data_IF_833453310426
#
_entry.id   IF_833453310426
#
_cell.length_a   1.000
_cell.length_b   1.000
_cell.length_c   1.000
_cell.angle_alpha   90.00
_cell.angle_beta   90.00
_cell.angle_gamma   90.00
#
_symmetry.space_group_name_H-M   'P 1'
#
loop_
_entity.id
_entity.type
_entity.pdbx_description
1 polymer ?
#
# COMPACT_ATOMS: atom_id res chain seq x y z
N UNK A 1 -20.43 51.79 -9.46
CA UNK A 1 -21.37 50.90 -8.26
C UNK A 1 -20.54 49.65 -8.25
N UNK A 2 -19.22 49.83 -7.12
CA UNK A 2 -18.80 48.65 -6.80
C UNK A 2 -19.66 47.12 -6.05
N UNK A 3 -19.75 46.08 -7.37
CA UNK A 3 -20.25 44.75 -6.87
C UNK A 3 -19.76 44.16 -7.74
N UNK A 4 -18.43 43.37 -7.16
CA UNK A 4 -18.18 42.03 -7.82
C UNK A 4 -17.41 41.25 -7.16
N UNK A 5 -17.09 40.65 -6.31
CA UNK A 5 -16.81 39.25 -6.24
C UNK A 5 -15.55 39.36 -6.83
N UNK A 6 -14.59 40.08 -5.99
CA UNK A 6 -13.10 39.58 -7.01
C UNK A 6 -12.40 38.47 -6.54
N UNK A 7 -13.18 37.04 -7.37
CA UNK A 7 -12.50 36.05 -7.01
C UNK A 7 -11.21 36.10 -7.80
N UNK A 8 -10.31 35.87 -6.88
CA UNK A 8 -8.75 35.57 -7.54
C UNK A 8 -8.59 34.27 -8.90
N UNK A 9 -8.67 34.98 -9.84
CA UNK A 9 -7.86 33.90 -10.97
C UNK A 9 -6.83 33.34 -10.62
N UNK A 10 -7.11 32.08 -10.57
CA UNK A 10 -6.03 31.08 -10.35
C UNK A 10 -6.12 29.87 -11.80
N UNK A 11 -5.38 30.18 -13.05
CA UNK A 11 -4.90 29.43 -14.07
C UNK A 11 -4.86 27.76 -13.55
N UNK A 12 -4.61 26.72 -14.21
CA UNK A 12 -4.54 25.54 -13.79
C UNK A 12 -2.89 25.85 -14.03
N UNK A 13 -2.59 25.87 -14.88
CA UNK A 13 -1.07 26.39 -15.06
C UNK A 13 -0.72 27.38 -15.95
N UNK A 14 0.61 27.60 -15.62
CA UNK A 14 1.32 28.83 -16.26
C UNK A 14 3.10 28.60 -16.67
N UNK A 15 3.45 29.08 -17.99
CA UNK A 15 4.34 28.76 -18.43
C UNK A 15 4.98 30.09 -18.64
N UNK A 16 6.22 30.48 -17.97
CA UNK A 16 6.87 31.01 -18.11
C UNK A 16 8.31 31.35 -19.09
N UNK A 17 8.78 31.96 -20.19
CA UNK A 17 9.68 31.65 -21.36
C UNK A 17 9.98 33.26 -21.32
N UNK A 18 11.63 33.54 -21.72
CA UNK A 18 11.69 34.82 -22.05
C UNK A 18 11.20 35.99 -21.88
N UNK A 19 10.18 35.60 -20.68
CA UNK A 19 9.58 37.30 -20.02
C UNK A 19 8.11 37.13 -20.63
N UNK A 20 7.69 35.94 -21.45
CA UNK A 20 6.28 36.34 -21.72
C UNK A 20 5.47 35.40 -20.87
N UNK A 21 4.56 35.28 -20.45
CA UNK A 21 3.45 34.96 -19.55
C UNK A 21 2.57 33.76 -20.62
N UNK A 22 2.48 32.84 -20.50
CA UNK A 22 1.05 31.96 -20.99
C UNK A 22 1.04 30.76 -19.58
N UNK A 23 -0.65 31.24 -19.69
CA UNK A 23 -1.68 30.64 -19.14
C UNK A 23 -2.07 29.88 -19.91
N UNK A 24 -2.17 28.20 -19.21
CA UNK A 24 -3.27 27.16 -19.51
C UNK A 24 -4.17 26.64 -18.65
N UNK A 25 -5.29 26.51 -19.22
CA UNK A 25 -6.35 26.00 -19.09
C UNK A 25 -6.91 24.86 -19.17
N UNK A 26 -6.95 23.28 -18.26
CA UNK A 26 -7.78 22.38 -18.94
C UNK A 26 -8.76 21.76 -18.50
N UNK A 27 -10.09 22.42 -19.38
CA UNK A 27 -11.32 21.74 -19.18
C UNK A 27 -12.04 21.18 -19.33
N UNK A 28 -13.08 20.85 -18.20
CA UNK A 28 -13.22 19.14 -18.19
C UNK A 28 -14.70 18.84 -19.20
N UNK A 29 -14.41 19.19 -20.75
CA UNK A 29 -15.83 19.26 -21.43
C UNK A 29 -15.36 17.87 -22.33
N UNK A 30 -16.66 17.33 -23.01
CA UNK A 30 -16.29 16.30 -23.56
C UNK A 30 -16.29 16.66 -24.95
N UNK A 31 -15.92 15.88 -26.27
CA UNK A 31 -16.03 16.36 -27.59
C UNK A 31 -17.18 17.12 -27.88
N UNK A 32 -18.51 16.69 -27.11
CA UNK A 32 -19.71 16.95 -27.79
C UNK A 32 -20.29 18.08 -26.73
N UNK A 33 -19.41 18.97 -26.14
CA UNK A 33 -19.52 19.72 -24.91
C UNK A 33 -20.12 19.76 -24.13
N UNK A 34 -20.06 18.72 -23.58
CA UNK A 34 -21.06 18.12 -22.33
C UNK A 34 -20.15 18.10 -21.13
N UNK A 35 -20.61 18.97 -20.15
CA UNK A 35 -19.74 18.70 -18.65
C UNK A 35 -19.85 17.10 -17.80
N UNK A 36 -18.53 16.75 -16.94
CA UNK A 36 -19.02 15.45 -16.25
C UNK A 36 -20.58 15.64 -15.65
N UNK A 37 -21.22 14.99 -15.17
CA UNK A 37 -22.41 14.37 -14.39
C UNK A 37 -22.13 15.07 -13.31
N UNK A 38 -21.14 15.12 -12.29
CA UNK A 38 -21.12 15.12 -10.60
C UNK A 38 -20.80 16.41 -10.81
N UNK A 39 -20.76 17.57 -11.98
CA UNK A 39 -20.91 19.19 -12.21
C UNK A 39 -22.38 19.79 -11.38
N UNK A 40 -23.11 18.76 -11.80
CA UNK A 40 -24.77 19.53 -11.48
C UNK A 40 -24.29 19.59 -9.90
N UNK A 41 -25.12 20.61 -9.54
CA UNK A 41 -25.45 20.63 -8.10
C UNK A 41 -26.66 20.08 -7.47
N UNK A 42 -26.72 19.75 -6.05
CA UNK A 42 -28.19 19.45 -5.76
C UNK A 42 -29.25 20.42 -6.23
N UNK A 43 -30.48 19.76 -6.90
CA UNK A 43 -31.42 20.50 -7.63
C UNK A 43 -30.74 21.23 -8.92
N UNK A 44 -29.84 21.44 -9.66
CA UNK A 44 -29.66 21.27 -10.58
C UNK A 44 -29.67 20.51 -11.75
N UNK A 45 -30.04 20.97 -12.68
CA UNK A 45 -30.06 19.69 -14.21
C UNK A 45 -28.55 19.35 -14.71
N UNK A 46 -28.14 18.74 -15.70
CA UNK A 46 -27.32 18.32 -16.34
C UNK A 46 -27.34 19.74 -17.54
N UNK A 47 -28.56 20.22 -17.98
CA UNK A 47 -27.80 21.33 -18.88
C UNK A 47 -27.67 22.48 -18.33
N UNK A 48 -28.77 22.89 -17.03
CA UNK A 48 -28.29 23.84 -16.36
C UNK A 48 -26.32 24.00 -15.70
N UNK A 49 -25.75 22.81 -15.39
CA UNK A 49 -24.50 22.65 -15.34
C UNK A 49 -23.41 22.94 -16.02
N UNK A 50 -24.37 22.52 -17.81
CA UNK A 50 -23.56 22.53 -18.63
C UNK A 50 -23.00 24.04 -19.29
N UNK A 51 -24.44 25.09 -18.58
CA UNK A 51 -24.53 26.07 -19.31
C UNK A 51 -23.34 27.15 -18.22
N UNK A 52 -23.80 26.82 -17.30
CA UNK A 52 -22.74 27.49 -15.90
C UNK A 52 -21.52 27.38 -15.94
N UNK A 53 -20.68 25.73 -16.79
CA UNK A 53 -19.82 25.83 -16.43
C UNK A 53 -18.88 26.50 -17.90
N UNK A 54 -19.73 26.60 -19.28
CA UNK A 54 -19.66 26.99 -20.19
C UNK A 54 -19.18 28.73 -20.29
N UNK A 55 -20.33 29.59 -19.34
CA UNK A 55 -19.92 30.92 -18.91
C UNK A 55 -18.64 30.83 -17.84
N UNK A 56 -18.81 29.63 -17.41
CA UNK A 56 -16.60 30.33 -16.72
C UNK A 56 -15.77 30.18 -17.78
N UNK A 57 -15.58 28.98 -18.99
CA UNK A 57 -15.01 29.39 -19.79
C UNK A 57 -14.88 30.69 -20.99
N UNK A 58 -16.35 30.79 -20.50
CA UNK A 58 -15.98 32.34 -22.44
C UNK A 58 -15.78 33.03 -20.86
N UNK A 59 -16.05 33.31 -19.46
CA UNK A 59 -15.16 34.49 -19.07
C UNK A 59 -13.82 34.56 -19.13
N UNK A 60 -12.74 33.13 -18.85
CA UNK A 60 -11.63 33.17 -18.52
C UNK A 60 -11.01 33.80 -19.81
N UNK A 61 -11.87 32.99 -20.86
CA UNK A 61 -11.51 33.44 -22.87
C UNK A 61 -11.28 35.36 -22.63
N UNK A 62 -12.71 35.89 -22.29
CA UNK A 62 -12.99 37.57 -22.42
C UNK A 62 -11.78 38.14 -21.53
N UNK A 63 -11.28 37.39 -20.18
CA UNK A 63 -10.11 38.29 -19.13
C UNK A 63 -8.88 38.00 -19.97
N UNK A 64 -8.29 36.82 -20.59
CA UNK A 64 -7.47 37.26 -21.29
C UNK A 64 -7.25 37.99 -22.72
N UNK A 65 -8.50 38.06 -23.25
CA UNK A 65 -8.64 38.85 -24.67
C UNK A 65 -8.11 40.04 -23.86
N UNK A 66 -9.40 40.98 -22.89
CA UNK A 66 -9.15 42.09 -22.24
C UNK A 66 -7.68 42.65 -21.47
N UNK A 67 -7.17 41.29 -21.69
CA UNK A 67 -5.66 41.44 -21.08
C UNK A 67 -4.63 41.79 -21.76
N UNK A 68 -4.74 41.36 -23.14
CA UNK A 68 -3.93 40.76 -24.31
C UNK A 68 -3.03 39.56 -23.91
N UNK A 69 -3.35 38.65 -22.50
CA UNK A 69 -2.82 37.81 -22.24
C UNK A 69 -2.80 36.46 -23.31
N UNK A 70 -1.90 35.41 -23.58
CA UNK A 70 -2.25 33.94 -23.88
C UNK A 70 -2.47 32.93 -23.11
N UNK A 71 -3.61 32.57 -23.82
CA UNK A 71 -4.33 31.33 -23.21
C UNK A 71 -4.37 30.46 -24.22
N UNK A 72 -3.65 29.19 -23.52
CA UNK A 72 -4.09 28.09 -24.45
C UNK A 72 -5.13 27.17 -23.84
N UNK A 73 -6.36 26.54 -24.01
CA UNK A 73 -7.09 25.67 -23.55
C UNK A 73 -7.23 24.16 -23.96
N UNK A 74 -6.61 23.07 -23.31
CA UNK A 74 -7.11 21.73 -23.56
C UNK A 74 -8.31 21.45 -23.08
N UNK A 75 -8.78 20.15 -23.29
CA UNK A 75 -9.81 19.28 -22.95
C UNK A 75 -9.82 18.02 -22.55
N UNK A 76 -10.96 17.57 -21.65
CA UNK A 76 -10.31 16.32 -21.29
C UNK A 76 -10.74 15.21 -22.05
N UNK A 77 -11.38 15.60 -23.64
CA UNK A 77 -11.73 14.67 -24.70
C UNK A 77 -10.06 14.59 -25.07
N UNK A 78 -9.12 15.06 -24.99
CA UNK A 78 -8.07 14.90 -25.74
C UNK A 78 -7.21 14.12 -24.94
N UNK A 79 -7.41 13.88 -23.63
CA UNK A 79 -6.64 13.07 -22.59
C UNK A 79 -7.48 11.77 -22.58
N UNK A 80 -8.56 11.82 -23.20
CA UNK A 80 -8.88 10.14 -23.18
C UNK A 80 -8.76 9.38 -24.85
N UNK A 81 -8.73 10.82 -25.70
CA UNK A 81 -8.32 9.88 -27.44
C UNK A 81 -6.67 10.26 -27.25
N UNK A 82 -5.81 10.45 -26.17
CA UNK A 82 -4.42 10.24 -26.45
C UNK A 82 -4.04 11.38 -26.99
N UNK A 83 -4.34 12.16 -27.29
CA UNK A 83 -4.11 13.79 -28.28
C UNK A 83 -3.51 14.88 -27.40
N UNK A 84 -3.82 14.92 -25.87
CA UNK A 84 -3.88 15.77 -25.10
C UNK A 84 -2.17 16.77 -25.13
N UNK A 85 -1.33 15.74 -25.48
CA UNK A 85 0.17 16.33 -25.29
C UNK A 85 0.77 16.84 -26.54
N UNK A 86 0.35 16.01 -27.93
CA UNK A 86 0.48 16.38 -29.11
C UNK A 86 -0.05 17.83 -29.22
N UNK A 87 -1.65 18.25 -29.26
CA UNK A 87 -1.99 19.40 -28.91
C UNK A 87 -1.17 20.63 -28.31
N UNK A 88 -0.96 19.80 -27.21
CA UNK A 88 -0.86 20.68 -26.00
C UNK A 88 0.81 21.52 -26.85
N UNK A 89 1.78 20.31 -27.24
CA UNK A 89 2.85 20.88 -27.54
C UNK A 89 2.93 21.87 -29.24
N UNK A 90 1.67 21.44 -30.04
CA UNK A 90 1.66 22.36 -31.07
C UNK A 90 1.23 23.55 -30.30
N UNK A 91 0.09 24.16 -29.81
CA UNK A 91 0.51 25.38 -29.34
C UNK A 91 1.25 26.00 -28.46
N UNK A 92 1.61 25.47 -27.89
CA UNK A 92 3.16 25.77 -27.28
C UNK A 92 4.34 26.39 -28.61
N UNK A 93 4.35 25.68 -29.40
CA UNK A 93 4.70 25.50 -30.15
C UNK A 93 4.74 27.23 -31.42
N UNK A 94 3.67 27.24 -31.50
CA UNK A 94 2.84 28.27 -32.33
C UNK A 94 3.20 29.32 -31.73
N UNK A 95 2.82 29.88 -30.45
CA UNK A 95 2.88 30.95 -29.35
C UNK A 95 5.16 31.44 -29.34
N UNK A 96 5.46 30.05 -29.81
CA UNK A 96 6.93 30.06 -30.27
C UNK A 96 7.46 29.97 -28.28
N UNK A 97 7.37 29.04 -28.06
CA UNK A 97 7.95 28.18 -27.10
C UNK A 97 8.66 27.09 -27.02
N UNK A 98 9.63 27.27 -26.87
CA UNK A 98 11.05 26.09 -27.28
C UNK A 98 10.82 25.03 -25.77
N UNK A 99 10.48 23.89 -26.62
CA UNK A 99 10.64 23.14 -25.15
C UNK A 99 11.83 22.28 -25.06
N UNK A 100 12.00 21.77 -23.66
CA UNK A 100 12.89 21.45 -23.73
C UNK A 100 12.90 20.23 -22.63
N UNK A 101 12.67 19.09 -23.65
CA UNK A 101 12.34 17.93 -22.77
C UNK A 101 13.77 17.44 -21.50
N UNK A 102 13.41 16.84 -20.30
CA UNK A 102 13.76 17.01 -19.38
C UNK A 102 14.12 15.31 -19.26
N UNK A 103 15.49 14.93 -18.42
CA UNK A 103 16.09 13.33 -18.47
C UNK A 103 15.21 12.63 -17.11
N UNK A 104 14.84 11.51 -17.72
CA UNK A 104 14.31 11.00 -16.22
C UNK A 104 14.21 11.22 -14.90
N UNK A 105 15.91 11.47 -14.63
CA UNK A 105 16.70 11.86 -13.33
C UNK A 105 15.91 13.19 -13.10
N UNK A 106 16.10 14.14 -14.25
CA UNK A 106 15.55 15.46 -13.37
C UNK A 106 14.36 15.24 -13.21
N UNK A 107 13.24 15.07 -13.50
CA UNK A 107 11.70 14.68 -14.11
C UNK A 107 11.69 14.15 -12.47
N UNK A 108 11.95 12.96 -11.97
CA UNK A 108 12.69 12.37 -10.84
C UNK A 108 12.88 13.49 -9.69
N UNK A 109 13.79 13.75 -10.09
CA UNK A 109 14.19 15.05 -8.75
C UNK A 109 13.22 15.86 -8.42
N UNK A 110 12.74 16.83 -9.49
CA UNK A 110 11.58 17.67 -9.13
C UNK A 110 10.14 17.16 -8.09
N UNK A 111 10.24 16.02 -9.28
CA UNK A 111 9.20 14.82 -8.30
C UNK A 111 8.80 14.73 -7.07
N UNK A 112 10.25 14.32 -6.70
CA UNK A 112 10.91 14.13 -5.20
C UNK A 112 10.82 15.28 -4.49
N UNK A 113 11.24 16.47 -4.91
CA UNK A 113 11.41 17.80 -4.54
C UNK A 113 9.97 18.23 -3.85
N UNK A 114 8.88 18.25 -4.76
CA UNK A 114 7.96 18.59 -5.10
C UNK A 114 6.58 17.95 -3.76
N UNK A 115 6.72 16.53 -3.85
CA UNK A 115 6.12 15.57 -3.43
C UNK A 115 6.53 14.53 -2.44
N UNK A 116 7.44 15.23 -1.77
CA UNK A 116 8.22 13.93 -0.79
C UNK A 116 7.84 13.55 -0.01
N UNK A 117 6.67 13.90 0.72
CA UNK A 117 5.82 12.49 1.65
C UNK A 117 5.02 12.18 0.85
N UNK A 118 4.64 12.28 0.33
CA UNK A 118 3.59 11.18 -1.07
C UNK A 118 4.65 10.01 -1.34
N UNK A 119 5.73 10.90 -1.84
CA UNK A 119 6.95 10.00 -2.05
C UNK A 119 7.07 8.67 -1.68
N UNK A 120 7.37 9.20 -0.45
CA UNK A 120 7.76 8.84 0.79
C UNK A 120 7.05 7.27 1.21
N UNK A 121 5.98 7.56 1.15
CA UNK A 121 4.90 6.81 1.26
C UNK A 121 4.64 5.92 0.66
N UNK A 122 4.59 6.45 -0.74
CA UNK A 122 4.05 5.49 -1.98
C UNK A 122 5.59 4.14 -1.82
N UNK A 123 6.54 4.62 -1.56
CA UNK A 123 8.28 3.80 -1.22
C UNK A 123 7.76 2.91 -0.16
N UNK A 124 7.26 3.03 0.87
CA UNK A 124 7.04 2.81 2.06
C UNK A 124 5.88 1.55 2.13
N UNK A 125 4.71 1.77 1.47
CA UNK A 125 3.39 0.95 0.86
C UNK A 125 4.42 -0.32 -0.27
N UNK A 126 5.17 0.42 -0.53
CA UNK A 126 5.51 -0.39 -1.52
C UNK A 126 6.31 -1.70 -1.09
N UNK A 127 7.13 -0.87 -0.06
CA UNK A 127 8.31 -2.24 0.17
C UNK A 127 7.23 -2.77 1.37
N UNK A 128 6.69 -2.32 1.71
CA UNK A 128 5.70 -3.25 2.46
C UNK A 128 4.85 -3.98 2.52
N UNK A 129 3.99 -4.08 0.88
CA UNK A 129 3.50 -4.95 0.29
C UNK A 129 4.89 -6.27 -0.19
N UNK A 130 5.78 -5.59 -0.97
CA UNK A 130 6.72 -6.67 -1.47
C UNK A 130 7.27 -7.56 -0.17
N UNK A 131 7.27 -7.01 0.85
CA UNK A 131 7.38 -7.99 2.09
C UNK A 131 6.71 -8.69 2.69
N UNK A 132 5.25 -8.24 2.68
CA UNK A 132 4.67 -9.20 2.85
C UNK A 132 4.08 -10.22 2.28
N UNK A 133 4.17 -10.10 0.68
CA UNK A 133 4.03 -10.86 -0.59
C UNK A 133 5.00 -12.25 -0.78
N UNK A 134 6.22 -11.72 -0.26
CA UNK A 134 7.53 -12.78 -0.03
C UNK A 134 7.27 -13.19 1.01
N UNK A 135 7.61 -12.75 2.29
CA UNK A 135 7.19 -13.05 3.44
C UNK A 135 6.06 -14.91 3.89
N UNK A 136 4.72 -14.19 2.99
CA UNK A 136 3.85 -15.64 2.70
C UNK A 136 4.30 -16.19 1.53
N UNK A 137 5.38 -16.27 1.11
CA UNK A 137 6.04 -16.97 -0.05
C UNK A 137 4.50 -16.75 -1.00
N UNK A 138 3.98 -15.90 -1.51
CA UNK A 138 3.03 -15.52 -2.58
C UNK A 138 3.78 -15.10 -4.07
N UNK A 139 3.12 -15.43 -4.84
CA UNK A 139 3.72 -15.11 -6.65
C UNK A 139 2.65 -13.78 -6.34
N UNK A 140 2.60 -12.75 -7.61
CA UNK A 140 1.70 -11.95 -8.27
C UNK A 140 0.52 -12.65 -8.78
N UNK A 141 0.79 -13.77 -9.01
CA UNK A 141 -0.66 -14.62 -10.01
C UNK A 141 -1.53 -14.64 -9.22
N UNK A 142 -0.84 -15.03 -6.87
CA UNK A 142 -1.32 -15.45 -6.27
C UNK A 142 -2.40 -14.42 -5.95
N UNK A 143 -1.36 -13.39 -5.47
CA UNK A 143 -2.34 -11.89 -5.11
C UNK A 143 -3.76 -11.79 -6.81
N UNK A 144 -3.23 -11.45 -7.49
CA UNK A 144 -4.42 -11.31 -8.54
C UNK A 144 -5.54 -12.49 -8.17
N UNK A 145 -5.37 -13.66 -8.05
CA UNK A 145 -6.22 -15.05 -7.67
C UNK A 145 -6.81 -14.49 -6.47
N UNK A 146 -6.30 -14.20 -5.51
CA UNK A 146 -6.70 -13.88 -4.16
C UNK A 146 -8.11 -12.44 -4.70
N UNK A 147 -7.25 -11.12 -5.08
CA UNK A 147 -8.13 -10.09 -5.54
C UNK A 147 -9.83 -10.56 -6.13
N UNK A 148 -9.75 -11.43 -6.95
CA UNK A 148 -10.85 -12.26 -7.80
C UNK A 148 -12.04 -12.63 -6.87
N UNK A 149 -11.25 -13.03 -5.33
CA UNK A 149 -12.19 -13.36 -4.89
C UNK A 149 -12.83 -11.86 -3.38
N UNK A 150 -12.29 -11.43 -3.73
CA UNK A 150 -12.79 -9.76 -3.09
C UNK A 150 -14.16 -9.45 -3.69
N UNK A 151 -14.98 -9.56 -2.61
CA UNK A 151 -17.00 -9.74 -2.80
C UNK A 151 -16.53 -8.20 -3.59
N UNK A 152 -16.34 -7.13 -2.85
CA UNK A 152 -16.94 -5.57 -2.99
C UNK A 152 -16.14 -5.56 -4.50
N UNK A 153 -17.08 -4.79 -5.21
CA UNK A 153 -16.19 -4.36 -6.56
C UNK A 153 -15.68 -3.18 -6.06
N UNK A 154 -15.86 -2.22 -5.38
CA UNK A 154 -14.42 -1.26 -4.98
C UNK A 154 -13.87 -1.61 -5.33
N UNK A 155 -13.46 -2.29 -3.47
CA UNK A 155 -12.27 -3.14 -3.27
C UNK A 155 -11.35 -3.84 -4.37
N UNK A 156 -12.21 -4.64 -5.26
CA UNK A 156 -11.25 -5.78 -6.14
C UNK A 156 -10.96 -4.91 -7.23
N UNK A 157 -11.53 -3.50 -7.52
CA UNK A 157 -10.98 -2.83 -8.89
C UNK A 157 -9.76 -1.93 -8.44
N UNK A 158 -9.80 -1.19 -6.93
CA UNK A 158 -8.67 -0.50 -6.56
C UNK A 158 -7.69 -1.56 -5.89
N UNK A 159 -7.88 -2.98 -5.45
CA UNK A 159 -6.85 -3.78 -5.51
C UNK A 159 -5.91 -4.16 -6.82
N UNK A 160 -6.86 -4.56 -8.16
CA UNK A 160 -6.49 -4.34 -9.55
C UNK A 160 -5.85 -3.25 -9.85
N UNK A 161 -5.93 -2.20 -9.78
CA UNK A 161 -4.77 -0.67 -10.02
C UNK A 161 -4.02 -0.80 -9.16
N UNK A 162 -3.81 -0.93 -8.05
CA UNK A 162 -2.69 -1.13 -7.12
C UNK A 162 -1.71 -2.41 -7.57
N UNK A 163 -2.17 -3.17 -7.91
CA UNK A 163 -1.45 -4.75 -8.45
C UNK A 163 -0.76 -4.14 -9.88
N UNK A 164 -1.34 -3.42 -10.84
CA UNK A 164 -1.01 -3.05 -11.78
C UNK A 164 0.13 -1.93 -11.78
N UNK A 165 -0.01 -1.46 -10.76
CA UNK A 165 1.35 -0.53 -10.35
C UNK A 165 2.28 -1.06 -9.87
N UNK A 166 2.15 -2.17 -8.58
CA UNK A 166 3.23 -2.77 -7.80
C UNK A 166 4.14 -3.68 -9.08
N UNK A 167 3.12 -4.28 -10.18
CA UNK A 167 3.71 -5.73 -10.60
C UNK A 167 5.03 -5.35 -11.71
N UNK A 168 5.35 -4.37 -12.19
CA UNK A 168 6.79 -3.77 -12.78
C UNK A 168 7.94 -3.59 -11.78
N UNK A 169 7.47 -2.74 -10.28
CA UNK A 169 8.10 -2.09 -9.49
C UNK A 169 8.73 -3.73 -9.11
N UNK A 170 8.38 -4.87 -8.93
CA UNK A 170 8.49 -6.16 -7.99
C UNK A 170 9.06 -6.65 -8.67
N UNK A 171 8.79 -6.76 -10.32
CA UNK A 171 9.25 -7.70 -11.41
C UNK A 171 11.08 -6.56 -11.56
N UNK A 172 11.26 -5.74 -11.37
CA UNK A 172 12.46 -4.41 -11.82
C UNK A 172 13.14 -5.21 -10.19
N UNK A 173 12.11 -5.45 -8.80
CA UNK A 173 13.37 -5.78 -8.16
C UNK A 173 13.72 -6.82 -8.24
N UNK A 174 12.97 -7.83 -8.46
CA UNK A 174 13.50 -9.27 -8.24
C UNK A 174 14.64 -9.11 -9.78
N UNK A 175 14.65 -8.61 -10.79
CA UNK A 175 15.57 -8.30 -11.58
C UNK A 175 16.89 -8.12 -11.27
N UNK A 176 16.72 -6.83 -10.38
CA UNK A 176 17.80 -5.75 -9.76
C UNK A 176 18.73 -7.21 -8.79
N UNK A 177 17.83 -7.80 -8.13
CA UNK A 177 18.42 -8.90 -7.09
C UNK A 177 19.19 -9.75 -8.19
N UNK A 178 18.44 -10.14 -8.47
CA UNK A 178 19.07 -11.89 -9.54
C UNK A 178 20.24 -11.19 -10.37
N UNK A 179 20.23 -9.79 -11.13
CA UNK A 179 21.55 -9.56 -12.18
C UNK A 179 22.70 -9.21 -11.12
N UNK A 180 22.58 -9.68 -9.86
CA UNK A 180 23.68 -8.97 -8.58
C UNK A 180 23.74 -10.45 -7.86
N UNK A 181 22.84 -11.27 -8.00
CA UNK A 181 23.01 -12.55 -7.26
C UNK A 181 22.72 -12.10 -6.15
N UNK A 182 22.08 -11.34 -5.42
CA UNK A 182 21.37 -10.65 -4.13
C UNK A 182 20.25 -11.76 -3.65
N UNK A 183 19.86 -11.72 -2.61
CA UNK A 183 18.61 -12.05 -1.96
C UNK A 183 18.42 -11.12 -0.77
N UNK A 184 17.22 -11.16 -0.51
CA UNK A 184 16.01 -10.30 0.74
C UNK A 184 15.94 -11.69 1.70
N UNK A 185 15.82 -11.55 2.89
CA UNK A 185 15.38 -11.85 3.76
C UNK A 185 14.59 -13.00 3.73
N UNK A 186 13.40 -12.66 2.80
CA UNK A 186 12.67 -13.60 2.82
C UNK A 186 12.58 -14.60 1.30
N UNK A 187 13.44 -14.26 0.63
CA UNK A 187 14.38 -15.14 -0.30
C UNK A 187 15.16 -15.91 0.38
N UNK A 188 15.81 -15.56 1.25
CA UNK A 188 16.84 -16.67 2.03
C UNK A 188 15.64 -17.49 2.70
N UNK A 189 14.92 -17.40 3.72
CA UNK A 189 13.88 -18.54 3.60
C UNK A 189 13.10 -19.14 2.98
N UNK A 190 12.37 -18.72 2.00
CA UNK A 190 11.90 -19.16 0.76
C UNK A 190 12.56 -20.04 0.04
N UNK A 191 14.26 -19.75 -0.47
CA UNK A 191 15.15 -20.43 -1.12
C UNK A 191 15.18 -21.61 -0.48
N UNK A 192 15.70 -21.20 1.26
CA UNK A 192 16.37 -22.43 2.40
C UNK A 192 14.78 -23.75 2.22
N UNK A 193 13.99 -23.30 2.01
CA UNK A 193 12.41 -24.17 1.82
C UNK A 193 12.52 -25.06 1.01
N UNK A 194 12.80 -24.23 0.06
CA UNK A 194 12.83 -25.43 -1.49
C UNK A 194 14.48 -26.41 -1.53
N UNK A 195 15.13 -25.62 -1.23
CA UNK A 195 16.37 -26.47 -1.06
C UNK A 195 16.56 -27.36 -0.20
N UNK A 196 15.96 -27.39 1.40
CA UNK A 196 15.62 -28.53 1.97
C UNK A 196 14.25 -29.74 1.35
N UNK A 197 13.10 -28.85 0.70
CA UNK A 197 12.39 -29.46 -0.12
C UNK A 197 12.78 -30.35 -1.09
N UNK A 198 14.08 -30.07 -1.74
CA UNK A 198 14.42 -31.09 -2.49
C UNK A 198 15.40 -31.78 -2.46
N UNK A 199 15.90 -31.70 -0.86
CA UNK A 199 16.74 -33.22 -0.71
C UNK A 199 18.39 -32.77 -0.36
N UNK A 200 18.84 -30.87 -1.06
CA UNK A 200 19.90 -30.67 -1.40
C UNK A 200 20.62 -30.59 0.12
N UNK A 201 19.44 -30.68 1.56
CA UNK A 201 20.37 -30.26 2.61
C UNK A 201 20.21 -31.87 3.37
N UNK A 202 21.61 -32.45 3.49
CA UNK A 202 21.79 -33.64 3.84
C UNK A 202 21.55 -34.37 5.50
N UNK A 203 21.75 -33.12 6.00
CA UNK A 203 21.97 -32.80 7.57
C UNK A 203 19.99 -33.70 8.37
N UNK A 204 20.71 -34.29 9.19
CA UNK A 204 19.09 -34.67 9.72
C UNK A 204 19.31 -33.92 11.22
N UNK A 205 17.64 -33.50 11.36
CA UNK A 205 17.60 -33.34 12.70
C UNK A 205 16.84 -34.14 13.77
N UNK A 206 16.98 -34.33 15.40
CA UNK A 206 16.63 -34.97 16.03
C UNK A 206 15.12 -34.02 16.77
N UNK A 207 15.83 -32.65 17.11
CA UNK A 207 14.81 -31.66 17.41
C UNK A 207 14.60 -30.50 16.51
N UNK A 208 13.66 -29.77 17.01
CA UNK A 208 13.44 -28.56 16.36
C UNK A 208 12.84 -27.75 17.24
N UNK A 209 13.41 -26.24 18.29
CA UNK A 209 13.18 -25.60 18.67
C UNK A 209 12.61 -24.27 18.41
N UNK A 210 11.46 -23.70 18.61
CA UNK A 210 10.96 -22.27 17.92
C UNK A 210 10.78 -21.89 18.91
N UNK A 211 11.47 -20.57 19.64
CA UNK A 211 10.40 -19.40 20.21
C UNK A 211 9.74 -18.54 19.16
N UNK A 212 8.95 -17.98 20.28
CA UNK A 212 7.98 -17.06 19.48
C UNK A 212 6.94 -17.24 18.22
N UNK A 213 6.80 -18.37 18.79
CA UNK A 213 6.42 -19.49 17.42
C UNK A 213 4.97 -18.43 16.77
N UNK A 214 4.12 -17.68 17.47
CA UNK A 214 3.47 -16.47 17.13
C UNK A 214 2.98 -15.77 16.02
N UNK A 215 4.42 -15.40 16.04
CA UNK A 215 5.17 -14.37 14.98
C UNK A 215 5.90 -14.95 13.94
N UNK A 216 5.17 -16.08 13.76
CA UNK A 216 5.92 -16.96 12.45
C UNK A 216 5.29 -16.70 11.33
N UNK A 217 5.81 -16.88 9.59
CA UNK A 217 5.10 -15.93 8.30
C UNK A 217 5.21 -17.86 7.77
N UNK A 218 4.02 -17.71 6.81
CA UNK A 218 3.95 -18.87 5.54
C UNK A 218 5.17 -19.37 5.20
N UNK A 219 6.37 -18.59 5.07
CA UNK A 219 7.32 -18.93 4.31
C UNK A 219 8.15 -19.60 5.58
N UNK A 220 8.38 -18.64 6.42
CA UNK A 220 9.24 -19.58 7.87
C UNK A 220 8.49 -21.07 7.97
N UNK A 221 6.58 -21.42 8.15
CA UNK A 221 5.94 -22.16 8.43
C UNK A 221 6.50 -23.63 7.18
N UNK A 222 6.64 -23.26 5.95
CA UNK A 222 6.66 -23.95 4.94
C UNK A 222 8.88 -24.12 5.06
N UNK A 223 9.29 -23.49 5.62
CA UNK A 223 10.70 -24.28 6.25
C UNK A 223 10.48 -25.12 7.38
N UNK A 224 10.25 -25.30 8.09
CA UNK A 224 9.55 -25.73 9.31
C UNK A 224 9.13 -27.09 8.78
N UNK A 225 8.37 -26.93 7.75
CA UNK A 225 7.47 -28.39 7.14
C UNK A 225 8.43 -28.94 6.34
N UNK A 226 9.08 -28.41 5.81
CA UNK A 226 10.59 -28.95 4.84
C UNK A 226 11.17 -29.65 5.58
N UNK A 227 12.15 -29.26 6.70
CA UNK A 227 12.70 -29.37 7.38
C UNK A 227 12.20 -30.65 8.22
N UNK A 228 10.84 -30.66 9.20
CA UNK A 228 9.91 -32.04 8.98
C UNK A 228 9.67 -32.87 8.56
N UNK A 229 9.66 -32.90 6.96
CA UNK A 229 9.39 -33.62 6.16
C UNK A 229 10.71 -34.69 5.71
N UNK A 230 11.61 -33.49 5.46
CA UNK A 230 12.90 -34.48 5.23
C UNK A 230 13.57 -35.31 6.48
N UNK A 231 12.42 -35.04 7.36
CA UNK A 231 13.38 -35.42 8.91
C UNK A 231 11.86 -36.08 9.77
N UNK A 232 11.69 -37.20 9.05
CA UNK A 232 9.67 -37.65 9.60
C UNK A 232 10.28 -37.87 11.65
N UNK A 233 11.11 -38.16 12.02
CA UNK A 233 11.61 -38.90 13.66
C UNK A 233 11.98 -37.76 14.17
N UNK A 234 11.59 -36.67 13.37
CA UNK A 234 11.96 -34.91 14.14
C UNK A 234 11.28 -34.65 15.11
N UNK A 235 11.29 -34.13 16.36
CA UNK A 235 10.38 -33.65 17.29
C UNK A 235 10.73 -31.97 17.22
N UNK A 236 8.86 -31.70 16.96
CA UNK A 236 8.81 -30.22 17.16
C UNK A 236 8.40 -29.79 18.54
N UNK A 237 9.13 -28.37 19.22
CA UNK A 237 9.50 -28.11 20.35
C UNK A 237 8.37 -26.45 20.09
N UNK A 238 7.01 -26.05 19.95
CA UNK A 238 7.41 -24.58 19.74
C UNK A 238 6.68 -23.88 21.04
N UNK A 239 7.05 -22.49 21.24
CA UNK A 239 6.86 -21.67 22.90
C UNK A 239 6.26 -20.34 21.50
N UNK A 240 4.99 -19.76 22.41
CA UNK A 240 4.71 -18.64 21.96
C UNK A 240 3.43 -18.39 22.48
N UNK A 241 3.39 -16.96 22.52
CA UNK A 241 2.31 -16.09 23.27
C UNK A 241 1.09 -15.39 22.36
N UNK A 242 -0.10 -15.77 22.02
CA UNK A 242 -1.02 -14.79 21.11
C UNK A 242 -1.21 -13.53 21.22
N UNK A 243 -1.44 -13.58 22.84
CA UNK A 243 -1.35 -12.30 23.54
C UNK A 243 -0.31 -11.38 22.81
N UNK A 244 0.50 -11.94 22.98
CA UNK A 244 2.35 -11.08 21.75
C UNK A 244 2.15 -11.14 20.79
N UNK A 245 0.94 -11.60 19.85
CA UNK A 245 1.15 -11.34 18.58
C UNK A 245 0.78 -10.12 17.49
N UNK A 246 1.74 -9.38 17.80
CA UNK A 246 1.43 -7.29 17.17
C UNK A 246 2.30 -7.66 15.77
N UNK A 247 2.94 -8.38 15.34
CA UNK A 247 3.47 -8.42 13.70
C UNK A 247 2.67 -8.69 12.76
N UNK A 248 1.33 -8.58 13.12
CA UNK A 248 0.81 -9.33 11.40
C UNK A 248 0.97 -8.29 10.83
N UNK A 249 1.46 -7.10 10.76
CA UNK A 249 2.06 -6.04 9.71
C UNK A 249 3.62 -6.51 8.78
N UNK A 250 4.28 -7.81 9.64
CA UNK A 250 5.14 -8.28 9.22
C UNK A 250 4.84 -9.31 8.66
N UNK A 251 3.64 -10.06 8.29
CA UNK A 251 3.63 -11.09 7.77
C UNK A 251 3.22 -12.61 8.59
N UNK A 252 3.18 -12.33 10.00
CA UNK A 252 2.87 -13.55 10.71
C UNK A 252 1.43 -13.52 10.93
N UNK A 253 0.84 -14.79 10.57
CA UNK A 253 -0.02 -15.42 10.84
C UNK A 253 -0.39 -16.04 11.74
N UNK A 254 -0.95 -15.63 12.36
CA UNK A 254 -1.37 -16.21 13.93
C UNK A 254 -2.28 -18.13 14.08
N UNK A 255 -2.71 -17.81 12.81
CA UNK A 255 -3.61 -18.69 12.41
C UNK A 255 -2.82 -20.45 12.58
N UNK A 256 -1.66 -20.34 12.25
CA UNK A 256 -0.33 -21.38 12.28
C UNK A 256 -0.31 -21.77 13.77
N UNK A 257 -0.56 -20.84 14.50
CA UNK A 257 -0.21 -21.00 16.21
C UNK A 257 -1.37 -21.54 16.78
N UNK A 258 -2.34 -21.26 16.49
CA UNK A 258 -3.77 -21.41 16.96
C UNK A 258 -4.22 -22.69 16.65
N UNK A 259 -4.12 -22.83 15.33
CA UNK A 259 -4.67 -24.23 14.91
C UNK A 259 -3.40 -25.01 14.47
N UNK A 260 -2.23 -24.87 15.22
CA UNK A 260 -1.34 -25.68 14.88
C UNK A 260 -1.09 -27.40 14.76
N UNK A 261 -2.12 -28.08 14.96
CA UNK A 261 -2.54 -29.40 15.16
C UNK A 261 -3.30 -29.85 13.08
N UNK A 262 -3.62 -28.90 12.74
CA UNK A 262 -3.97 -28.81 11.16
C UNK A 262 -2.71 -28.75 10.35
N UNK A 263 -1.44 -28.26 11.17
CA UNK A 263 -0.74 -27.72 10.28
C UNK A 263 0.85 -29.25 10.45
N UNK A 264 0.66 -29.12 11.59
CA UNK A 264 1.81 -29.91 11.81
C UNK A 264 1.32 -31.41 12.14
N UNK A 265 0.19 -31.89 12.73
CA UNK A 265 -0.46 -32.81 13.42
C UNK A 265 -1.17 -32.97 14.68
N UNK A 266 -0.73 -34.41 15.16
CA UNK A 266 -1.16 -34.73 16.69
C UNK A 266 0.06 -34.06 17.02
N UNK A 267 -0.76 -33.28 18.50
CA UNK A 267 0.40 -32.35 19.27
C UNK A 267 0.07 -32.47 20.85
N UNK A 268 1.24 -32.31 21.44
CA UNK A 268 0.61 -32.53 22.70
C UNK A 268 0.68 -30.55 23.61
N UNK A 269 -0.21 -30.17 23.51
CA UNK A 269 -0.17 -28.95 23.93
C UNK A 269 -0.14 -28.45 25.81
N UNK A 270 0.65 -28.14 26.26
CA UNK A 270 0.70 -27.26 27.79
C UNK A 270 0.85 -25.88 28.26
N UNK A 271 0.39 -25.40 29.32
CA UNK A 271 0.36 -23.99 29.35
C UNK A 271 1.32 -23.32 30.02
N UNK A 272 1.79 -22.59 30.14
CA UNK A 272 2.65 -21.80 31.15
C UNK A 272 1.66 -20.69 31.84
N UNK A 273 0.81 -21.03 32.75
CA UNK A 273 0.53 -20.05 34.04
C UNK A 273 0.73 -19.18 35.01
N UNK A 274 1.84 -19.34 35.32
CA UNK A 274 2.85 -18.62 36.02
C UNK A 274 3.50 -17.17 36.07
N UNK A 275 3.58 -16.82 35.59
CA UNK A 275 4.40 -15.05 35.11
C UNK A 275 5.22 -14.67 37.00
N UNK A 276 6.41 -14.24 36.59
CA UNK A 276 7.14 -13.64 37.56
C UNK A 276 7.66 -12.15 37.47
N UNK A 277 7.13 -11.75 36.58
CA UNK A 277 7.42 -10.48 35.63
C UNK A 277 6.58 -9.21 36.62
N UNK A 278 4.95 -9.91 36.49
CA UNK A 278 3.91 -8.68 37.31
C UNK A 278 3.23 -9.48 38.62
N UNK A 279 2.72 -8.29 38.79
CA UNK A 279 1.80 -9.00 40.09
C UNK A 279 0.25 -8.77 39.42
N UNK A 280 -0.24 -9.71 40.51
CA UNK A 280 -1.44 -10.23 40.94
C UNK A 280 -2.76 -9.08 39.79
N UNK A 281 -2.65 -7.91 40.57
CA UNK A 281 -3.93 -6.80 40.13
C UNK A 281 -2.93 -5.96 38.66
N UNK A 282 -1.94 -6.02 38.35
CA UNK A 282 -1.70 -5.83 36.53
C UNK A 282 -2.09 -6.93 35.94
N UNK A 283 -1.73 -8.32 35.80
CA UNK A 283 -2.08 -9.54 35.91
C UNK A 283 -3.43 -9.38 35.51
N UNK A 284 -4.48 -9.08 36.41
CA UNK A 284 -5.82 -9.25 36.50
C UNK A 284 -6.47 -7.97 35.08
N UNK A 285 -5.98 -6.65 35.58
CA UNK A 285 -6.20 -5.61 34.45
C UNK A 285 -5.59 -5.73 32.72
N UNK A 286 -4.53 -6.69 32.97
CA UNK A 286 -4.25 -6.86 31.60
C UNK A 286 -4.82 -7.60 30.54
N UNK A 287 -5.24 -8.93 31.51
CA UNK A 287 -5.83 -10.03 31.08
C UNK A 287 -7.21 -9.58 30.47
N UNK A 288 -8.28 -9.15 31.60
CA UNK A 288 -9.75 -8.16 31.57
C UNK A 288 -9.53 -7.60 30.37
N UNK A 289 -8.64 -6.77 29.82
CA UNK A 289 -8.19 -5.63 28.49
C UNK A 289 -8.03 -6.71 27.52
N UNK A 290 -7.38 -7.57 27.43
CA UNK A 290 -6.69 -8.64 26.47
C UNK A 290 -7.90 -9.70 26.09
N UNK A 291 -9.06 -9.67 26.79
CA UNK A 291 -9.68 -11.28 26.48
C UNK A 291 -11.30 -10.15 26.15
N UNK A 292 -11.05 -8.94 26.41
CA UNK A 292 -12.50 -8.32 25.43
C UNK A 292 -12.48 -8.96 24.24
N UNK A 293 -11.14 -9.19 23.49
CA UNK A 293 -11.42 -9.27 22.29
C UNK A 293 -11.65 -10.80 22.17
N UNK A 294 -12.78 -11.20 21.35
CA UNK A 294 -13.09 -12.56 21.55
C UNK A 294 -12.38 -13.62 20.53
N UNK A 295 -11.18 -13.13 19.59
CA UNK A 295 -10.59 -13.97 18.89
C UNK A 295 -9.26 -14.26 19.85
N UNK A 296 -9.15 -13.87 20.97
CA UNK A 296 -7.71 -14.14 21.86
C UNK A 296 -8.19 -15.16 22.54
N UNK A 297 -7.03 -16.27 22.56
CA UNK A 297 -7.44 -17.47 23.84
C UNK A 297 -7.71 -17.06 25.28
N UNK A 298 -8.68 -17.52 25.87
CA UNK A 298 -9.05 -17.33 27.32
C UNK A 298 -7.22 -18.24 28.03
N UNK A 299 -7.02 -17.39 28.79
CA UNK A 299 -5.65 -17.64 30.04
C UNK A 299 -6.00 -17.21 31.53
N UNK A 300 -5.84 -18.30 32.27
CA UNK A 300 -5.52 -17.61 33.37
C UNK A 300 -4.32 -17.73 34.16
N UNK A 301 -3.56 -16.13 34.46
CA UNK A 301 -2.64 -16.03 34.62
C UNK A 301 -2.28 -15.48 36.24
N UNK A 302 -1.45 -16.27 36.64
CA UNK A 302 -1.09 -16.03 38.07
C UNK A 302 0.35 -15.76 38.48
N UNK A 303 0.09 -14.32 38.92
CA UNK A 303 2.24 -13.97 39.46
C UNK A 303 2.34 -14.28 40.82
N UNK A 304 3.31 -14.31 41.19
CA UNK A 304 3.98 -15.08 42.61
C UNK A 304 3.92 -14.31 43.75
N UNK A 305 3.59 -12.53 43.49
CA UNK A 305 2.91 -11.64 44.35
C UNK A 305 1.92 -10.98 44.68
N UNK A 306 1.17 -11.08 45.65
CA UNK A 306 -0.17 -10.33 46.04
C UNK A 306 0.31 -8.94 46.40
N UNK A 307 1.19 -7.97 45.75
CA UNK A 307 1.48 -7.01 46.91
C UNK A 307 -0.03 -5.83 46.26
N UNK A 308 -1.00 -5.43 47.27
CA UNK A 308 -1.79 -4.61 47.96
C UNK A 308 -1.80 -3.49 46.97
N UNK A 309 -0.55 -2.80 46.75
CA UNK A 309 -0.72 -0.89 45.92
C UNK A 309 -0.16 -1.21 44.82
N UNK A 310 -0.72 -1.49 44.24
CA UNK A 310 -0.42 -1.07 42.52
C UNK A 310 -1.14 0.14 42.27
N UNK A 311 -0.41 1.99 42.09
CA UNK A 311 -0.56 2.84 41.58
C UNK A 311 -0.67 2.71 39.82
N UNK A 312 -1.74 2.63 39.25
CA UNK A 312 -1.89 2.97 37.93
C UNK A 312 -1.70 4.36 37.38
N UNK A 313 -1.22 5.06 36.66
CA UNK A 313 -1.21 6.61 36.03
C UNK A 313 -1.46 6.02 34.72
N UNK A 314 -2.54 6.66 34.42
CA UNK A 314 -2.99 6.50 32.82
C UNK A 314 -2.44 7.90 32.08
#
# INVERSE_FOLDING_TARGET
TANETYRQYKPDFTVIQNGKKIYIEHFAVSRNGNVPKFFAKDGETQEEAKSRYWEKINWARELHENNETALIETYSYEMSEDILFENLTEHLQEIGITLQPKSTEEIWKIINEAAKDEVSNFITLFGTFITLMKSNNYSINDVINRNKQTKEDFFRNRNALFIEIIKPIFEYYESYLNERNEIDFSDMINKASKHIANGKHKRKFSYVLIDEFQDISIGRYQLVKAIKTNNPSCKLFCVGDDWQSIYRFSGSDIALFKEFENYFGFTVKSKIETTYRFHNPLINLSSDFIQRNPNQAKKELRGTSNTRNTEYKI
#
